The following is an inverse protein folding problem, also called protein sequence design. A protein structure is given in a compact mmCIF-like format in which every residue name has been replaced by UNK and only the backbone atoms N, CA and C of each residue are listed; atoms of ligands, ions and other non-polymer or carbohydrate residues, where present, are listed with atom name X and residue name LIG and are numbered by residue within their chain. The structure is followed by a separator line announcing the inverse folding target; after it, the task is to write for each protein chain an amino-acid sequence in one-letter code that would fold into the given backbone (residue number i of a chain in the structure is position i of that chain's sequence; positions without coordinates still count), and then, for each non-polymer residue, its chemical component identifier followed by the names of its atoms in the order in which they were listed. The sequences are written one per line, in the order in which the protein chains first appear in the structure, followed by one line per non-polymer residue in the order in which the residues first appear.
data_IF_451069509601
#
_entry.id   IF_451069509601
#
_cell.length_a   1.000
_cell.length_b   1.000
_cell.length_c   1.000
_cell.angle_alpha   90.00
_cell.angle_beta   90.00
_cell.angle_gamma   90.00
#
_symmetry.space_group_name_H-M   'P 1'
#
loop_
_entity.id
_entity.type
_entity.pdbx_description
1 polymer ?
#
# COMPACT_ATOMS: atom_id res chain seq x y z
N UNK A 1 21.27 17.04 7.86
CA UNK A 1 21.09 16.26 6.43
C UNK A 1 20.94 17.08 5.32
N UNK A 2 22.13 17.09 4.48
CA UNK A 2 22.42 18.33 3.49
C UNK A 2 20.72 18.00 2.35
N UNK A 3 20.69 19.60 1.94
CA UNK A 3 19.59 20.07 1.47
C UNK A 3 19.64 19.19 -0.05
N UNK A 4 20.66 18.62 -0.54
CA UNK A 4 20.98 17.82 -1.48
C UNK A 4 19.83 16.48 -1.55
N UNK A 5 20.73 16.12 -0.31
CA UNK A 5 20.06 14.54 -0.13
C UNK A 5 18.29 14.87 0.05
N UNK A 6 17.96 15.48 0.82
CA UNK A 6 16.44 15.75 1.09
C UNK A 6 15.45 16.13 -0.20
N UNK A 7 16.09 17.05 -1.37
CA UNK A 7 15.83 16.80 -2.57
C UNK A 7 15.25 15.97 -3.09
N UNK A 8 16.58 14.94 -3.01
CA UNK A 8 16.66 13.89 -4.27
C UNK A 8 15.53 12.13 -3.10
N UNK A 9 15.52 12.47 -1.88
CA UNK A 9 14.71 11.65 -1.12
C UNK A 9 12.76 12.25 -1.54
N UNK A 10 12.88 13.54 -1.57
CA UNK A 10 11.64 13.72 -2.13
C UNK A 10 11.23 13.58 -3.70
N UNK A 11 11.99 14.17 -4.66
CA UNK A 11 11.84 13.41 -5.74
C UNK A 11 11.53 11.47 -5.86
N UNK A 12 12.54 11.22 -5.48
CA UNK A 12 12.44 9.51 -5.13
C UNK A 12 10.68 9.13 -4.50
N UNK A 13 10.24 9.97 -3.66
CA UNK A 13 9.16 9.75 -2.80
C UNK A 13 7.79 9.92 -4.19
N UNK A 14 8.09 11.12 -5.01
CA UNK A 14 7.39 11.48 -5.95
C UNK A 14 7.16 10.42 -7.23
N UNK A 15 7.99 9.56 -7.61
CA UNK A 15 8.33 9.22 -8.47
C UNK A 15 7.58 7.70 -7.82
N UNK A 16 7.97 7.43 -6.46
CA UNK A 16 7.41 5.98 -6.28
C UNK A 16 5.51 6.34 -6.16
N UNK A 17 5.46 7.86 -5.58
CA UNK A 17 3.21 8.00 -5.53
C UNK A 17 3.33 7.74 -7.07
N UNK A 18 3.85 8.55 -8.34
CA UNK A 18 3.71 8.27 -9.73
C UNK A 18 3.52 6.85 -10.14
N UNK A 19 4.39 5.99 -10.22
CA UNK A 19 4.54 4.79 -10.30
C UNK A 19 3.78 3.66 -9.17
N UNK A 20 3.14 4.46 -7.97
CA UNK A 20 2.34 3.88 -7.64
C UNK A 20 0.41 3.70 -7.77
N UNK A 21 0.85 5.15 -8.45
CA UNK A 21 -0.79 5.80 -8.87
C UNK A 21 -0.95 5.03 -10.63
N UNK A 22 0.38 4.55 -11.12
CA UNK A 22 0.36 4.00 -12.43
C UNK A 22 0.13 2.28 -12.77
N UNK A 23 -1.45 2.57 -11.92
CA UNK A 23 -1.49 0.50 -11.59
C UNK A 23 -2.00 0.30 -12.90
N UNK A 24 -1.18 0.28 -13.73
CA UNK A 24 -1.55 -0.93 -15.01
C UNK A 24 -2.40 -2.41 -14.74
N UNK A 25 -1.93 -2.72 -13.75
CA UNK A 25 -2.66 -3.85 -13.30
C UNK A 25 -4.16 -3.97 -13.20
N UNK A 26 -4.79 -2.65 -13.02
CA UNK A 26 -6.30 -2.27 -12.43
C UNK A 26 -6.92 -2.78 -13.93
N UNK A 27 -6.47 -2.01 -15.31
CA UNK A 27 -7.73 -2.53 -16.19
C UNK A 27 -7.56 -3.60 -16.76
N UNK A 28 -6.23 -4.51 -16.28
CA UNK A 28 -6.45 -5.92 -16.61
C UNK A 28 -6.48 -6.78 -15.68
N UNK A 29 -6.53 -6.70 -14.52
CA UNK A 29 -7.24 -7.18 -13.31
C UNK A 29 -8.56 -8.00 -13.53
N UNK A 30 -9.74 -7.07 -14.15
CA UNK A 30 -11.04 -7.57 -14.28
C UNK A 30 -11.36 -8.19 -15.41
N UNK A 31 -10.95 -8.32 -16.33
CA UNK A 31 -11.26 -9.05 -17.66
C UNK A 31 -9.96 -10.42 -17.31
N UNK A 32 -9.48 -10.08 -16.47
CA UNK A 32 -8.48 -12.03 -15.80
C UNK A 32 -9.34 -12.83 -14.83
N UNK A 33 -10.33 -12.05 -13.85
CA UNK A 33 -11.06 -12.27 -13.02
C UNK A 33 -12.53 -12.65 -13.78
N UNK A 34 -12.82 -12.42 -15.12
CA UNK A 34 -14.21 -13.15 -15.64
C UNK A 34 -13.85 -14.27 -16.60
N UNK A 35 -12.37 -13.82 -16.91
CA UNK A 35 -11.42 -15.06 -17.67
C UNK A 35 -11.59 -16.49 -16.83
N UNK A 36 -11.45 -16.54 -15.64
CA UNK A 36 -11.78 -17.49 -14.73
C UNK A 36 -12.86 -17.57 -14.42
N UNK A 37 -14.05 -17.07 -14.77
CA UNK A 37 -15.21 -17.39 -14.56
C UNK A 37 -16.16 -16.91 -13.32
N UNK A 38 -15.23 -15.64 -12.87
CA UNK A 38 -16.07 -15.01 -11.82
C UNK A 38 -17.18 -14.10 -12.49
N UNK A 39 -18.18 -14.00 -11.79
CA UNK A 39 -19.45 -12.96 -11.69
C UNK A 39 -18.90 -11.52 -11.15
N UNK A 40 -19.37 -10.29 -12.07
CA UNK A 40 -19.15 -9.34 -11.42
C UNK A 40 -19.47 -9.10 -9.77
N UNK A 41 -20.63 -9.58 -9.32
CA UNK A 41 -20.78 -9.94 -7.88
C UNK A 41 -19.55 -10.42 -7.27
N UNK A 42 -18.76 -11.68 -7.59
CA UNK A 42 -18.24 -11.93 -6.33
C UNK A 42 -16.41 -10.99 -7.40
N UNK A 43 -15.90 -10.60 -8.51
CA UNK A 43 -15.11 -9.50 -8.20
C UNK A 43 -15.25 -8.27 -7.23
N UNK A 44 -16.50 -7.75 -7.46
CA UNK A 44 -17.27 -6.22 -6.60
C UNK A 44 -17.03 -6.83 -5.38
N UNK A 45 -17.10 -8.33 -4.75
CA UNK A 45 -17.44 -8.98 -3.05
C UNK A 45 -15.40 -8.70 -2.90
N UNK A 46 -14.33 -9.17 -3.75
CA UNK A 46 -13.01 -8.60 -3.50
C UNK A 46 -12.68 -7.65 -3.53
N UNK A 47 -13.46 -6.59 -4.40
CA UNK A 47 -12.70 -5.43 -4.00
C UNK A 47 -13.35 -4.82 -2.66
N UNK A 48 -14.42 -4.69 -2.27
CA UNK A 48 -15.44 -4.68 -1.07
C UNK A 48 -14.33 -4.98 -0.04
N UNK A 49 -13.78 -6.24 -0.07
CA UNK A 49 -12.83 -7.44 1.34
C UNK A 49 -11.64 -6.55 1.17
N UNK A 50 -10.55 -6.16 0.02
CA UNK A 50 -9.71 -5.34 -0.24
C UNK A 50 -9.95 -4.04 0.67
N UNK A 51 -10.66 -3.38 0.34
CA UNK A 51 -11.22 -1.96 0.84
C UNK A 51 -11.56 -2.03 2.59
N UNK A 52 -12.04 -2.60 2.48
CA UNK A 52 -12.98 -2.78 4.05
C UNK A 52 -11.47 -3.07 4.92
N UNK A 53 -10.43 -4.17 4.61
CA UNK A 53 -9.72 -4.43 5.45
C UNK A 53 -8.31 -3.45 5.39
N UNK A 54 -8.26 -2.44 4.23
CA UNK A 54 -7.73 -1.41 4.57
C UNK A 54 -7.87 -0.77 5.48
N UNK A 55 -9.17 -0.45 5.19
CA UNK A 55 -10.11 0.76 6.59
C UNK A 55 -10.14 0.44 7.53
N UNK A 56 -10.31 -0.81 7.84
CA UNK A 56 -10.41 -1.32 9.48
C UNK A 56 -8.53 -1.36 10.13
N UNK A 57 -7.67 -2.12 8.99
CA UNK A 57 -6.60 -1.95 9.57
C UNK A 57 -5.16 -0.39 9.44
N UNK A 58 -5.89 0.82 9.25
CA UNK A 58 -5.75 2.08 8.82
C UNK A 58 -5.27 2.62 10.42
N UNK A 59 -5.96 2.14 11.14
CA UNK A 59 -5.79 2.82 12.29
C UNK A 59 -4.79 1.85 13.47
N UNK A 60 -5.16 1.08 13.49
CA UNK A 60 -4.17 -0.44 14.09
C UNK A 60 -1.94 -0.11 13.15
N UNK A 61 -2.02 -0.03 12.10
CA UNK A 61 -1.22 -0.19 11.43
C UNK A 61 -0.44 1.72 11.58
N UNK A 62 -1.06 2.38 11.78
CA UNK A 62 -0.65 3.73 12.11
C UNK A 62 0.17 3.87 13.38
N UNK A 63 -0.42 3.19 14.52
CA UNK A 63 -0.18 2.80 15.82
C UNK A 63 1.22 1.61 16.18
N UNK A 64 0.81 0.89 14.99
CA UNK A 64 2.64 -0.36 14.58
C UNK A 64 3.46 0.78 14.19
N UNK A 65 3.46 1.07 13.58
CA UNK A 65 3.89 2.24 12.31
C UNK A 65 4.93 3.24 13.65
N UNK A 66 4.56 3.33 14.89
CA UNK A 66 4.70 4.34 15.45
C UNK A 66 5.57 3.99 16.76
N UNK A 67 5.07 2.36 17.09
CA UNK A 67 5.67 1.38 18.06
C UNK A 67 7.33 0.71 17.23
N UNK A 68 7.11 0.67 15.94
CA UNK A 68 8.08 -0.33 15.45
C UNK A 68 8.90 0.17 14.82
N UNK A 69 8.88 2.00 14.28
CA UNK A 69 9.41 2.81 13.35
C UNK A 69 8.72 2.12 11.98
N UNK A 70 8.70 3.41 11.25
CA UNK A 70 8.46 3.81 9.62
C UNK A 70 9.13 2.79 8.90
N UNK A 71 10.29 2.92 8.90
CA UNK A 71 11.07 1.71 8.45
C UNK A 71 10.71 0.66 8.33
N UNK A 72 10.44 0.07 9.09
CA UNK A 72 10.28 -1.26 9.32
C UNK A 72 8.66 -1.86 9.41
N UNK A 73 8.15 -1.27 9.26
CA UNK A 73 6.45 -1.07 8.84
C UNK A 73 6.37 -0.91 7.27
N UNK A 74 7.12 0.06 6.64
CA UNK A 74 6.90 0.11 5.11
C UNK A 74 7.74 -1.61 4.57
N UNK A 75 8.72 -1.72 5.49
CA UNK A 75 9.44 -3.27 4.61
C UNK A 75 8.47 -4.27 4.85
N UNK A 76 7.81 -4.34 6.28
CA UNK A 76 6.66 -4.85 6.02
C UNK A 76 5.52 -5.28 5.09
N UNK A 77 5.40 -4.21 4.89
CA UNK A 77 4.04 -3.94 3.94
C UNK A 77 4.42 -4.41 3.05
N UNK A 78 5.80 -4.07 2.20
CA UNK A 78 6.46 -4.38 1.26
C UNK A 78 6.64 -6.15 1.03
N UNK A 79 6.94 -6.53 2.30
CA UNK A 79 6.80 -8.30 2.40
C UNK A 79 5.70 -8.81 1.75
N UNK A 80 4.17 -7.94 2.45
CA UNK A 80 3.43 -8.89 2.24
C UNK A 80 2.90 -8.71 0.94
N UNK A 81 2.98 -7.67 0.18
CA UNK A 81 2.67 -7.50 -0.68
C UNK A 81 3.10 -8.31 -2.15
N UNK A 82 4.40 -8.21 -1.97
CA UNK A 82 5.44 -9.54 -2.56
C UNK A 82 4.50 -10.71 -2.37
N UNK A 83 4.69 -11.24 -1.40
CA UNK A 83 3.78 -12.55 -0.85
C UNK A 83 2.32 -12.27 -1.40
N UNK A 84 1.72 -11.28 -1.20
CA UNK A 84 0.17 -11.44 -1.37
C UNK A 84 0.50 -11.85 -3.08
N UNK A 85 1.05 -10.67 -3.77
CA UNK A 85 1.22 -11.37 -5.28
C UNK A 85 1.96 -12.44 -5.92
N UNK A 86 2.69 -12.88 -5.50
CA UNK A 86 2.81 -14.26 -5.60
C UNK A 86 2.03 -15.05 -5.27
N UNK A 87 0.99 -15.35 -4.41
CA UNK A 87 0.28 -15.94 -3.85
C UNK A 87 -0.93 -15.96 -4.89
N UNK A 88 -1.59 -14.61 -5.46
CA UNK A 88 -2.03 -14.42 -6.68
C UNK A 88 -1.97 -15.28 -8.04
N UNK A 89 -0.62 -15.81 -8.09
CA UNK A 89 -0.28 -16.77 -9.62
C UNK A 89 -0.57 -17.96 -9.16
N UNK A 90 -1.01 -18.37 -8.04
CA UNK A 90 -1.46 -19.85 -7.75
C UNK A 90 -3.14 -19.62 -7.28
N UNK A 91 -3.41 -18.86 -7.08
CA UNK A 91 -4.70 -18.76 -6.61
C UNK A 91 -5.68 -18.81 -7.80
N UNK A 92 -6.78 -20.20 -7.82
CA UNK A 92 -7.34 -20.56 -8.93
C UNK A 92 -8.99 -20.68 -8.25
N UNK A 93 -9.47 -20.60 -7.10
CA UNK A 93 -10.90 -20.41 -6.08
C UNK A 93 -10.56 -19.32 -5.49
N UNK A 94 -12.49 -18.93 -5.88
CA UNK A 94 -12.73 -17.20 -5.32
C UNK A 94 -12.06 -17.50 -3.59
N UNK A 95 -12.05 -17.84 -2.60
CA UNK A 95 -11.55 -18.23 -1.43
C UNK A 95 -10.20 -17.94 -1.36
N UNK A 96 -9.48 -18.33 -2.03
CA UNK A 96 -7.79 -17.87 -2.29
C UNK A 96 -7.59 -16.73 -2.78
N UNK A 97 -8.37 -16.00 -4.00
CA UNK A 97 -8.70 -14.83 -4.02
C UNK A 97 -8.78 -13.98 -2.90
N UNK A 98 -10.12 -14.44 -2.27
CA UNK A 98 -10.43 -13.45 -0.87
C UNK A 98 -9.02 -13.24 0.15
N UNK A 99 -8.52 -14.51 0.33
CA UNK A 99 -7.26 -14.45 0.94
C UNK A 99 -6.17 -13.23 0.63
N UNK A 100 -6.12 -13.64 -0.75
CA UNK A 100 -4.64 -12.66 -1.30
C UNK A 100 -5.70 -11.26 -0.89
N UNK A 101 -6.91 -11.02 -1.29
CA UNK A 101 -7.18 -9.38 -1.13
C UNK A 101 -7.04 -8.79 0.05
N UNK A 102 -7.49 -9.78 0.95
CA UNK A 102 -7.54 -9.12 2.74
C UNK A 102 -5.96 -9.04 2.81
N UNK A 103 -4.96 -10.01 2.31
CA UNK A 103 -3.38 -9.37 2.29
C UNK A 103 -3.12 -8.75 1.89
N UNK A 104 -3.56 -8.25 0.72
CA UNK A 104 -3.17 -7.28 -0.25
C UNK A 104 -3.59 -6.17 0.65
N UNK A 105 -4.90 -5.69 1.05
CA UNK A 105 -5.33 -4.37 1.98
C UNK A 105 -4.78 -4.58 3.13
N UNK A 106 -3.63 -5.69 3.71
CA UNK A 106 -3.35 -5.17 4.57
C UNK A 106 -2.07 -4.70 4.83
N UNK A 107 -1.51 -4.95 3.68
CA UNK A 107 -0.14 -4.47 3.45
C UNK A 107 -0.30 -3.28 2.50
N UNK A 108 -1.46 -2.58 2.06
CA UNK A 108 -1.83 -1.36 1.74
C UNK A 108 -1.86 -0.03 2.92
N UNK A 109 -2.95 -0.72 4.24
CA UNK A 109 -2.81 0.17 5.31
C UNK A 109 -1.49 0.34 5.48
N UNK A 110 -0.64 -0.61 5.74
CA UNK A 110 1.06 -0.70 6.41
C UNK A 110 1.37 0.40 5.43
N UNK A 111 1.63 0.50 4.45
CA UNK A 111 1.83 1.46 3.38
C UNK A 111 1.63 2.92 3.32
N UNK A 112 0.58 3.30 3.16
CA UNK A 112 -0.29 4.28 3.59
C UNK A 112 -0.03 5.03 4.51
N UNK A 113 -0.41 4.34 5.92
CA UNK A 113 -0.11 4.74 7.11
C UNK A 113 1.23 5.66 7.08
N UNK A 114 2.22 5.10 6.53
CA UNK A 114 3.54 5.31 7.15
C UNK A 114 4.12 6.15 5.95
N UNK A 115 3.40 6.54 4.64
CA UNK A 115 3.74 7.29 3.74
C UNK A 115 3.40 8.85 4.13
N UNK A 116 1.85 9.24 4.66
CA UNK A 116 1.45 10.31 4.73
C UNK A 116 2.65 10.72 6.70
N UNK A 117 2.93 10.15 7.25
CA UNK A 117 3.58 10.56 8.01
C UNK A 117 5.09 10.70 7.87
N UNK A 118 5.81 10.44 7.01
CA UNK A 118 7.43 10.37 6.56
C UNK A 118 6.71 12.09 6.11
N UNK A 119 6.07 12.28 5.21
CA UNK A 119 5.42 13.56 4.28
C UNK A 119 5.46 14.60 5.56
N UNK A 120 4.75 14.24 6.51
CA UNK A 120 4.68 15.12 7.52
C UNK A 120 5.84 15.71 8.63
N UNK A 121 6.85 14.15 8.69
CA UNK A 121 8.01 14.43 9.42
C UNK A 121 8.66 15.52 8.86
N UNK A 122 8.68 15.87 7.43
CA UNK A 122 9.95 16.03 6.68
C UNK A 122 8.89 17.24 6.18
N UNK A 123 8.28 17.70 6.28
CA UNK A 123 7.53 19.13 5.89
C UNK A 123 7.91 20.02 7.47
N UNK A 124 7.49 19.24 8.42
CA UNK A 124 7.44 19.89 10.05
C UNK A 124 8.72 20.46 9.97
N UNK A 125 10.11 19.86 10.00
CA UNK A 125 11.39 20.00 10.10
C UNK A 125 12.04 21.44 9.19
N UNK A 126 10.91 21.83 7.88
CA UNK A 126 11.55 22.59 7.40
C UNK A 126 10.64 24.12 7.94
N UNK A 127 9.72 24.24 8.51
CA UNK A 127 8.71 25.08 9.23
C UNK A 127 9.72 25.63 10.69
N UNK A 128 10.65 24.84 11.29
CA UNK A 128 11.16 24.94 12.33
C UNK A 128 12.71 25.45 12.15
N UNK A 129 13.01 25.28 10.88
CA UNK A 129 14.29 25.78 10.49
C UNK A 129 14.46 27.19 10.19
N UNK A 130 13.12 27.55 9.92
CA UNK A 130 13.40 29.28 8.87
C UNK A 130 12.89 30.09 10.24
N UNK A 131 12.68 29.36 11.49
CA UNK A 131 11.99 30.25 12.55
C UNK A 131 13.07 30.52 13.65
N UNK A 132 14.14 30.11 13.54
CA UNK A 132 15.34 30.18 14.01
C UNK A 132 16.64 30.85 13.38
#
# INVERSE_FOLDING_TARGET
MDATKRRWNIRLLYAYAFFWMFLIIMPVITPYYLHLGFSMQQIFLLQVAFGSCTLILEVPSGYLADLWGRKNTLILGALLYAVGYGMFFFAHRFGQFLMVQLMLGAAMSLASGTDLALLYAWINTDTTTERA
#
